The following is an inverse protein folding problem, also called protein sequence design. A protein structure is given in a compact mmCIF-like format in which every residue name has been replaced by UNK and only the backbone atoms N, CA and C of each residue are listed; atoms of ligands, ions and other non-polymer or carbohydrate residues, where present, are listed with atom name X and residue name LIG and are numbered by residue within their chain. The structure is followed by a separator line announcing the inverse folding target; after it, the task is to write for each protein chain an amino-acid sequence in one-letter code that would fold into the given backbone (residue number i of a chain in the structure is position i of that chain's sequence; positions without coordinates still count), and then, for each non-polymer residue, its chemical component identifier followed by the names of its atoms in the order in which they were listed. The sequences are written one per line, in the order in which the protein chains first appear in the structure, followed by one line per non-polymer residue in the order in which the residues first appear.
data_IF_822765056223
#
_entry.id   IF_822765056223
#
_cell.length_a   1.000
_cell.length_b   1.000
_cell.length_c   1.000
_cell.angle_alpha   90.00
_cell.angle_beta   90.00
_cell.angle_gamma   90.00
#
_symmetry.space_group_name_H-M   'P 1'
#
loop_
_entity.id
_entity.type
_entity.pdbx_description
1 polymer ?
#
# COMPACT_ATOMS: atom_id res chain seq x y z
N UNK A 1 -28.88 39.12 -38.68
CA UNK A 1 -27.47 39.97 -38.16
C UNK A 1 -27.81 39.97 -36.60
N UNK A 2 -27.45 39.03 -35.81
CA UNK A 2 -26.59 37.94 -35.82
C UNK A 2 -26.90 37.47 -34.64
N UNK A 3 -27.50 36.22 -34.86
CA UNK A 3 -27.32 35.23 -33.48
C UNK A 3 -26.12 34.78 -32.87
N UNK A 4 -25.74 35.47 -31.86
CA UNK A 4 -24.04 34.62 -30.97
C UNK A 4 -24.83 33.87 -30.08
N UNK A 5 -25.10 32.76 -30.57
CA UNK A 5 -24.78 31.55 -29.65
C UNK A 5 -23.94 31.21 -29.62
N UNK A 6 -23.29 31.66 -28.81
CA UNK A 6 -21.94 31.04 -28.08
C UNK A 6 -21.85 29.61 -27.81
N UNK A 7 -21.14 28.93 -28.87
CA UNK A 7 -20.38 27.46 -28.57
C UNK A 7 -19.75 27.17 -27.33
N UNK A 8 -20.91 26.31 -26.73
CA UNK A 8 -19.88 25.18 -25.94
C UNK A 8 -18.63 26.18 -25.04
N UNK A 9 -18.48 26.48 -23.80
CA UNK A 9 -17.15 26.36 -23.67
C UNK A 9 -17.28 24.63 -22.90
N UNK A 10 -15.79 23.93 -23.68
CA UNK A 10 -16.02 22.42 -23.31
C UNK A 10 -15.64 22.61 -21.73
N UNK A 11 -16.47 20.95 -21.20
CA UNK A 11 -16.18 21.46 -19.77
C UNK A 11 -14.85 20.98 -19.17
N UNK A 12 -14.21 21.45 -18.09
CA UNK A 12 -13.05 21.77 -17.27
C UNK A 12 -12.36 20.09 -17.10
N UNK A 13 -12.63 19.07 -17.56
CA UNK A 13 -12.09 17.56 -17.78
C UNK A 13 -10.63 17.53 -18.29
N UNK A 14 -10.45 18.13 -19.06
CA UNK A 14 -8.93 18.39 -20.17
C UNK A 14 -7.68 18.64 -19.30
N UNK A 15 -7.78 19.42 -17.95
CA UNK A 15 -6.75 20.09 -17.42
C UNK A 15 -6.40 19.48 -15.95
N UNK A 16 -6.88 17.98 -15.70
CA UNK A 16 -6.25 16.89 -14.85
C UNK A 16 -4.63 16.72 -15.00
N UNK A 17 -3.86 17.24 -14.57
CA UNK A 17 -2.76 16.95 -14.82
C UNK A 17 -2.40 14.75 -14.42
N UNK A 18 -2.33 14.31 -15.69
CA UNK A 18 -2.31 13.13 -15.37
C UNK A 18 -0.94 12.53 -14.40
N UNK A 19 -1.19 12.06 -13.25
CA UNK A 19 -0.24 12.38 -11.97
C UNK A 19 0.59 10.62 -12.45
N UNK A 20 1.04 10.40 -13.36
CA UNK A 20 2.50 9.49 -13.87
C UNK A 20 3.32 9.18 -12.64
N UNK A 21 2.41 8.48 -11.70
CA UNK A 21 3.81 8.13 -10.79
C UNK A 21 4.09 6.42 -10.99
N UNK A 22 5.18 7.01 -11.88
CA UNK A 22 6.12 5.99 -12.60
C UNK A 22 7.24 5.10 -12.03
N UNK A 23 7.21 5.42 -10.57
CA UNK A 23 8.17 5.46 -9.40
C UNK A 23 7.58 3.79 -8.94
N UNK A 24 7.96 2.67 -8.55
CA UNK A 24 7.41 1.96 -7.50
C UNK A 24 8.90 1.19 -6.78
N UNK A 25 8.65 0.89 -5.47
CA UNK A 25 9.59 0.36 -4.75
C UNK A 25 8.71 -1.30 -4.55
N UNK A 26 9.90 -2.18 -4.31
CA UNK A 26 9.56 -3.11 -4.12
C UNK A 26 9.98 -3.86 -2.93
N UNK A 27 9.49 -3.70 -1.44
CA UNK A 27 9.88 -3.88 0.10
C UNK A 27 9.82 -5.59 0.59
N UNK A 28 10.71 -5.82 1.47
CA UNK A 28 9.96 -7.50 2.24
C UNK A 28 10.03 -6.58 3.72
N UNK A 29 8.57 -6.50 4.23
CA UNK A 29 8.20 -6.34 5.60
C UNK A 29 7.84 -7.79 6.26
N UNK A 30 8.27 -8.16 7.21
CA UNK A 30 8.15 -9.08 8.15
C UNK A 30 8.18 -10.74 7.42
N UNK A 31 8.90 -10.65 5.88
CA UNK A 31 8.43 -11.79 5.35
C UNK A 31 8.13 -12.10 4.21
N UNK A 32 6.90 -11.21 3.92
CA UNK A 32 6.42 -10.71 2.89
C UNK A 32 6.61 -9.44 1.63
N UNK A 33 6.57 -9.91 0.32
CA UNK A 33 6.74 -8.66 -0.19
C UNK A 33 5.99 -7.91 -0.66
N UNK A 34 5.88 -6.93 -0.82
CA UNK A 34 5.27 -5.51 -1.21
C UNK A 34 5.86 -4.68 -2.20
N UNK A 35 4.84 -4.45 -2.50
CA UNK A 35 4.96 -3.37 -3.97
C UNK A 35 4.05 -2.33 -3.63
N UNK A 36 5.51 -0.92 -3.44
CA UNK A 36 4.49 -0.13 -2.98
C UNK A 36 4.82 1.24 -4.54
N UNK A 37 3.96 2.17 -4.05
CA UNK A 37 4.21 3.52 -5.50
C UNK A 37 3.78 4.60 -4.17
N UNK A 38 4.69 5.91 -4.71
CA UNK A 38 4.21 7.02 -4.03
C UNK A 38 2.74 7.62 -3.84
N UNK A 39 2.57 7.80 -3.01
CA UNK A 39 0.53 8.13 -2.70
C UNK A 39 0.14 6.81 -1.72
N UNK A 40 -0.02 5.53 -1.84
CA UNK A 40 -0.14 4.73 -1.94
C UNK A 40 -0.97 4.08 -0.26
N UNK A 41 -2.02 3.59 -0.01
CA UNK A 41 -2.02 3.31 1.53
C UNK A 41 -2.18 1.42 1.46
N UNK A 42 -1.54 0.83 2.39
CA UNK A 42 -0.92 -0.52 2.24
C UNK A 42 -0.74 -1.05 3.84
N UNK A 43 -1.58 -1.87 4.18
CA UNK A 43 -1.53 -2.42 5.47
C UNK A 43 -0.52 -3.14 5.72
N UNK A 44 0.48 -3.08 6.60
CA UNK A 44 1.82 -3.82 7.21
C UNK A 44 1.03 -4.33 8.46
N UNK A 45 2.19 -5.38 8.72
CA UNK A 45 1.93 -5.94 9.94
C UNK A 45 2.19 -5.29 11.27
N UNK A 46 1.31 -5.63 12.53
CA UNK A 46 1.13 -4.47 13.49
C UNK A 46 2.20 -4.43 14.27
N UNK A 47 3.11 -2.66 14.52
CA UNK A 47 3.52 -2.56 15.38
C UNK A 47 3.72 -1.56 16.28
N UNK A 48 4.04 -1.79 17.36
CA UNK A 48 4.12 -0.53 18.37
C UNK A 48 4.42 1.01 17.64
N UNK A 49 3.81 1.64 16.83
CA UNK A 49 3.86 3.24 16.30
C UNK A 49 2.69 4.02 16.49
N UNK A 50 2.66 4.74 17.04
CA UNK A 50 1.84 6.57 17.30
C UNK A 50 1.22 6.79 15.92
N UNK A 51 0.01 7.59 15.73
CA UNK A 51 -0.64 7.56 14.84
C UNK A 51 -0.67 8.72 13.78
N UNK A 52 0.38 8.46 12.63
CA UNK A 52 1.14 10.24 12.51
C UNK A 52 2.36 9.82 12.54
N UNK A 53 2.86 8.86 12.72
CA UNK A 53 4.23 9.05 13.21
C UNK A 53 4.75 8.46 11.80
N UNK A 54 6.19 8.62 11.62
CA UNK A 54 6.91 8.47 10.50
C UNK A 54 7.56 6.83 10.75
N UNK A 55 7.29 5.89 9.98
CA UNK A 55 8.72 4.38 9.48
C UNK A 55 9.37 5.05 8.18
N UNK A 56 10.72 4.03 8.58
CA UNK A 56 11.04 4.07 7.93
C UNK A 56 11.54 2.64 7.36
N UNK A 57 11.27 2.00 6.24
CA UNK A 57 11.20 0.87 5.56
C UNK A 57 13.05 0.83 4.80
N UNK A 58 14.18 -0.21 5.26
CA UNK A 58 14.81 -0.19 4.60
C UNK A 58 15.02 -1.42 4.19
N UNK A 59 14.52 -2.84 3.91
CA UNK A 59 14.63 -3.47 3.07
C UNK A 59 13.76 -3.37 1.56
N UNK A 60 14.72 -2.34 1.56
CA UNK A 60 14.09 -2.53 -0.22
C UNK A 60 14.96 -3.55 -0.94
N UNK A 61 14.13 -4.48 -1.85
CA UNK A 61 14.59 -5.57 -3.09
C UNK A 61 14.75 -4.52 -4.22
N UNK A 62 14.16 -3.58 -4.37
CA UNK A 62 13.78 -3.22 -6.04
C UNK A 62 12.90 -2.69 -5.98
N UNK A 63 13.65 -1.22 -7.22
CA UNK A 63 13.34 0.39 -7.28
C UNK A 63 13.07 0.08 -8.83
N UNK A 64 12.04 0.67 -9.25
CA UNK A 64 11.80 0.61 -11.11
C UNK A 64 10.82 1.68 -11.60
N UNK A 65 11.07 2.21 -12.46
CA UNK A 65 10.12 3.47 -13.00
C UNK A 65 9.46 3.23 -13.97
N UNK A 66 8.79 1.84 -14.03
CA UNK A 66 8.18 1.26 -15.55
C UNK A 66 8.89 1.44 -17.06
N UNK A 67 9.57 2.30 -16.89
CA UNK A 67 10.28 2.47 -18.36
C UNK A 67 11.95 2.38 -18.56
N UNK A 68 12.30 1.84 -17.50
CA UNK A 68 13.41 2.15 -17.38
C UNK A 68 14.00 0.41 -17.04
N UNK A 69 15.24 -0.40 -16.65
CA UNK A 69 15.58 -1.46 -16.13
C UNK A 69 15.25 -0.95 -14.37
N UNK A 70 14.97 -2.10 -14.13
CA UNK A 70 15.09 -1.99 -12.34
C UNK A 70 16.07 -1.98 -11.99
N UNK A 71 16.25 -0.94 -10.85
CA UNK A 71 17.45 -1.49 -9.85
C UNK A 71 17.29 -2.36 -9.18
N UNK A 72 18.09 -3.93 -9.12
CA UNK A 72 17.65 -4.68 -8.54
C UNK A 72 18.70 -5.04 -7.12
N UNK A 73 18.51 -5.38 -6.02
CA UNK A 73 19.44 -5.56 -4.70
C UNK A 73 19.80 -7.30 -5.25
N UNK A 74 20.79 -7.78 -4.47
CA UNK A 74 21.13 -8.54 -4.29
C UNK A 74 21.84 -8.58 -3.00
N UNK A 75 21.27 -9.07 -1.72
CA UNK A 75 19.96 -9.17 -1.33
C UNK A 75 18.89 -8.19 -1.23
N UNK A 76 19.51 -7.23 -0.64
CA UNK A 76 18.81 -5.78 -0.76
C UNK A 76 19.45 -4.90 -1.31
N UNK A 77 18.83 -3.47 -1.51
CA UNK A 77 19.65 -2.48 -2.38
C UNK A 77 20.05 -1.14 -1.39
N UNK A 78 21.17 -1.33 -1.43
CA UNK A 78 22.33 -0.38 -0.69
C UNK A 78 22.05 1.10 -0.75
N UNK A 79 21.15 1.98 0.40
CA UNK A 79 20.61 3.26 0.51
C UNK A 79 19.66 3.73 -0.36
N UNK A 80 18.87 2.53 -0.24
CA UNK A 80 17.22 2.36 -0.51
C UNK A 80 16.58 3.35 0.68
N UNK A 81 15.32 3.57 0.92
CA UNK A 81 14.40 3.36 1.99
C UNK A 81 13.20 4.18 1.66
N UNK A 82 12.23 3.58 1.67
CA UNK A 82 10.99 3.81 1.37
C UNK A 82 10.11 4.54 2.78
N UNK A 83 10.01 5.86 2.55
CA UNK A 83 9.59 6.64 4.23
C UNK A 83 7.97 6.83 3.72
N UNK A 84 6.78 6.45 4.68
CA UNK A 84 5.40 5.53 5.13
C UNK A 84 5.66 6.48 5.99
N UNK A 85 4.01 7.12 6.13
CA UNK A 85 3.48 8.19 7.76
C UNK A 85 2.25 6.84 7.95
N UNK A 86 2.60 6.51 9.27
CA UNK A 86 1.16 5.58 9.83
C UNK A 86 0.04 6.30 10.34
N UNK A 87 -1.21 5.80 9.58
CA UNK A 87 -2.12 6.54 9.34
C UNK A 87 -3.44 5.97 10.90
N UNK A 88 -2.78 4.51 11.11
CA UNK A 88 -3.20 4.03 12.51
C UNK A 88 -3.21 2.51 12.36
N UNK A 89 -3.84 1.49 13.59
CA UNK A 89 -4.11 0.78 13.16
C UNK A 89 -5.78 0.25 12.21
N UNK A 90 -5.75 -0.82 12.10
CA UNK A 90 -6.68 -1.49 11.25
C UNK A 90 -6.69 -2.43 11.05
N UNK A 91 -8.26 -3.23 11.96
CA UNK A 91 -8.26 -4.67 11.51
C UNK A 91 -8.88 -5.05 10.62
N UNK A 92 -8.72 -6.58 10.08
CA UNK A 92 -9.09 -6.96 9.26
C UNK A 92 -9.99 -8.16 9.23
N UNK A 93 -10.41 -8.73 8.29
CA UNK A 93 -11.87 -8.93 8.35
C UNK A 93 -11.69 -10.48 9.53
N UNK A 94 -12.60 -11.01 10.00
CA UNK A 94 -12.77 -11.83 11.17
C UNK A 94 -12.92 -13.21 9.77
N UNK A 95 -11.98 -13.90 10.18
CA UNK A 95 -11.86 -15.60 9.93
C UNK A 95 -12.60 -16.55 10.95
N UNK A 96 -13.43 -16.92 10.91
CA UNK A 96 -13.99 -18.06 11.43
C UNK A 96 -13.44 -19.42 11.11
N UNK A 97 -12.97 -20.12 12.22
CA UNK A 97 -12.49 -21.43 12.05
C UNK A 97 -13.59 -22.63 12.76
N UNK A 98 -13.63 -23.29 12.40
CA UNK A 98 -14.65 -24.65 13.05
C UNK A 98 -14.23 -25.63 13.18
N UNK A 99 -14.19 -26.24 14.79
CA UNK A 99 -13.87 -28.06 14.50
C UNK A 99 -14.98 -28.73 14.93
N UNK A 100 -15.04 -29.45 14.19
CA UNK A 100 -15.85 -30.76 14.05
C UNK A 100 -15.32 -32.28 14.76
N UNK A 101 -15.98 -32.94 15.79
CA UNK A 101 -15.96 -34.00 15.54
C UNK A 101 -16.87 -34.79 15.83
N UNK A 102 -16.93 -36.20 14.79
CA UNK A 102 -18.36 -36.44 14.80
C UNK A 102 -18.75 -37.61 15.99
N UNK A 103 -20.18 -38.03 16.04
CA UNK A 103 -20.24 -38.68 17.54
C UNK A 103 -19.50 -38.63 18.77
N UNK A 104 -18.71 -37.67 19.14
CA UNK A 104 -18.23 -36.96 20.72
C UNK A 104 -18.45 -35.57 21.03
N UNK A 105 -19.50 -35.07 20.39
CA UNK A 105 -20.30 -34.33 20.81
C UNK A 105 -19.69 -32.96 20.84
N UNK A 106 -18.36 -32.94 20.12
CA UNK A 106 -17.24 -31.76 20.18
C UNK A 106 -17.32 -30.71 19.11
N UNK A 107 -17.76 -29.56 19.14
CA UNK A 107 -17.99 -28.15 17.82
C UNK A 107 -17.46 -27.25 18.94
N UNK A 108 -16.29 -26.97 18.40
CA UNK A 108 -15.35 -25.88 19.04
C UNK A 108 -15.59 -24.92 17.30
N UNK A 109 -15.89 -23.23 17.89
CA UNK A 109 -15.75 -22.31 16.79
C UNK A 109 -14.70 -21.22 17.40
N UNK A 110 -14.17 -20.73 16.60
CA UNK A 110 -13.00 -20.36 17.16
C UNK A 110 -12.58 -18.62 15.76
N UNK A 111 -12.66 -17.29 16.22
CA UNK A 111 -12.46 -16.46 15.59
C UNK A 111 -11.14 -15.75 15.67
N UNK A 112 -10.58 -15.93 14.61
CA UNK A 112 -9.34 -14.71 14.21
C UNK A 112 -9.90 -13.88 14.05
N UNK A 113 -9.36 -12.16 14.43
CA UNK A 113 -9.07 -11.15 13.43
C UNK A 113 -8.04 -10.58 13.38
N UNK A 114 -6.95 -10.40 12.63
CA UNK A 114 -5.37 -10.05 12.21
C UNK A 114 -6.04 -8.40 12.04
N UNK A 115 -4.96 -7.67 13.35
CA UNK A 115 -4.66 -6.28 13.28
C UNK A 115 -3.76 -5.98 12.48
N UNK A 116 -3.63 -5.41 11.60
CA UNK A 116 -2.80 -4.20 11.10
C UNK A 116 -2.23 -3.05 11.16
N UNK A 117 -1.43 -2.31 10.88
CA UNK A 117 -0.87 -1.09 10.42
C UNK A 117 -0.95 -0.08 9.13
N UNK A 118 -2.45 0.43 9.10
CA UNK A 118 -2.16 1.26 7.66
C UNK A 118 -1.52 2.29 7.47
N UNK A 119 -0.59 1.96 6.78
CA UNK A 119 0.80 2.75 6.50
C UNK A 119 0.33 3.75 5.13
N UNK A 120 0.70 4.89 4.60
CA UNK A 120 0.78 5.97 3.62
C UNK A 120 1.98 5.88 2.95
N UNK A 121 2.68 5.56 1.83
CA UNK A 121 4.02 5.79 1.24
C UNK A 121 3.88 7.50 0.91
N UNK A 122 5.16 8.38 1.68
CA UNK A 122 5.31 9.42 1.34
C UNK A 122 6.59 9.86 0.48
N UNK A 123 7.81 8.58 0.55
CA UNK A 123 8.72 9.14 -0.76
C UNK A 123 9.73 7.80 -0.95
N UNK A 124 10.07 7.31 -1.89
CA UNK A 124 10.75 6.56 -1.87
C UNK A 124 12.10 6.97 -2.39
N UNK A 125 13.28 6.77 -2.15
CA UNK A 125 14.56 7.04 -1.77
C UNK A 125 15.53 5.78 -2.52
N UNK A 126 16.30 5.87 -3.78
CA UNK A 126 17.19 4.70 -3.89
C UNK A 126 18.02 5.49 -5.50
#
# INVERSE_FOLDING_TARGET
MEGSDTIDDPPDFIRRPIRIFSMYAIIEDSGTQIKLSKGDVVDIDLRDAEDGGTLILDKVLAIGDGVSAAKLGLPYLTGASVTVTVLGENDGDKIRSVKYKRRKGYRKTIGHRQSYLSVRVESITG
#
